data_IF_324978296194
#
_entry.id   IF_324978296194
#
_cell.length_a   1.000
_cell.length_b   1.000
_cell.length_c   1.000
_cell.angle_alpha   90.00
_cell.angle_beta   90.00
_cell.angle_gamma   90.00
#
_symmetry.space_group_name_H-M   'P 1'
#
loop_
_entity.id
_entity.type
_entity.pdbx_description
1 polymer ?
#
# COMPACT_ATOMS: atom_id res chain seq x y z
N UNK A 1 20.63 18.97 14.08
CA UNK A 1 19.64 19.53 15.11
C UNK A 1 18.64 18.71 14.91
N UNK A 2 17.80 17.63 15.45
CA UNK A 2 17.08 17.24 15.08
C UNK A 2 15.42 17.26 15.54
N UNK A 3 14.73 18.31 14.63
CA UNK A 3 13.25 18.20 15.23
C UNK A 3 12.84 17.59 15.71
N UNK A 4 12.46 16.66 16.65
CA UNK A 4 11.25 15.91 17.07
C UNK A 4 10.44 16.86 16.94
N UNK A 5 9.12 16.11 16.10
CA UNK A 5 7.55 16.80 15.94
C UNK A 5 7.40 15.89 16.40
N UNK A 6 6.61 16.38 18.06
CA UNK A 6 5.74 15.52 19.07
C UNK A 6 4.42 14.94 18.01
N UNK A 7 4.11 14.17 18.08
CA UNK A 7 3.43 13.37 17.07
C UNK A 7 2.20 13.72 18.39
N UNK A 8 0.87 14.13 17.88
CA UNK A 8 -0.26 14.41 19.15
C UNK A 8 -0.77 13.54 19.45
N UNK A 9 -0.84 13.24 20.77
CA UNK A 9 -1.51 12.17 21.05
C UNK A 9 -2.92 11.98 21.05
N UNK A 10 -3.13 10.85 20.33
CA UNK A 10 -4.39 10.02 20.09
C UNK A 10 -5.69 10.81 20.83
N UNK A 11 -6.87 11.11 21.00
CA UNK A 11 -7.56 10.96 21.75
C UNK A 11 -9.24 10.88 21.31
N UNK A 12 -9.65 9.47 22.30
CA UNK A 12 -11.00 8.55 21.73
C UNK A 12 -11.91 9.58 21.23
N UNK A 13 -12.22 10.78 20.53
CA UNK A 13 -13.10 11.50 20.17
C UNK A 13 -12.76 11.48 18.19
N UNK A 14 -12.13 10.78 17.81
CA UNK A 14 -12.02 10.78 16.74
C UNK A 14 -11.31 8.79 16.12
N UNK A 15 -11.97 8.61 15.03
CA UNK A 15 -11.44 7.17 14.70
C UNK A 15 -9.86 6.84 14.70
N UNK A 16 -8.77 6.26 15.12
CA UNK A 16 -7.67 5.82 15.27
C UNK A 16 -7.29 6.21 14.23
N UNK A 17 -7.45 5.36 13.12
CA UNK A 17 -7.12 5.68 11.07
C UNK A 17 -7.01 6.69 11.03
N UNK A 18 -8.43 7.69 11.15
CA UNK A 18 -8.80 9.35 10.83
C UNK A 18 -7.59 9.84 11.44
N UNK A 19 -7.25 9.78 12.80
CA UNK A 19 -6.18 10.85 13.79
C UNK A 19 -4.73 10.17 12.62
N UNK A 20 -4.61 8.72 12.57
CA UNK A 20 -3.34 8.60 11.76
C UNK A 20 -3.37 9.03 10.51
N UNK A 21 -4.14 9.33 9.38
CA UNK A 21 -3.85 10.02 8.73
C UNK A 21 -3.89 11.31 8.73
N UNK A 22 -4.33 12.01 9.68
CA UNK A 22 -4.68 13.68 9.72
C UNK A 22 -2.73 14.03 9.88
N UNK A 23 -2.34 12.80 11.03
CA UNK A 23 -1.28 13.51 11.36
C UNK A 23 0.09 13.28 10.22
N UNK A 24 -0.74 12.40 9.27
CA UNK A 24 0.44 12.03 8.23
C UNK A 24 -0.12 12.75 6.92
N UNK A 25 -0.81 14.46 7.18
CA UNK A 25 -1.99 14.62 6.05
C UNK A 25 -0.97 14.72 4.83
N UNK A 26 0.16 15.93 5.02
CA UNK A 26 0.80 16.34 3.91
C UNK A 26 1.50 14.92 3.55
N UNK A 27 2.16 14.08 3.23
CA UNK A 27 2.25 13.16 2.08
C UNK A 27 1.11 12.20 2.10
N UNK A 28 0.39 11.97 2.57
CA UNK A 28 -0.91 11.41 2.12
C UNK A 28 -1.83 11.93 1.11
N UNK A 29 -2.00 13.10 1.37
CA UNK A 29 -2.43 14.30 -0.21
C UNK A 29 -0.92 14.21 -0.98
N UNK A 30 -0.14 14.55 -1.23
CA UNK A 30 0.96 14.00 -2.11
C UNK A 30 1.18 13.09 -2.76
N UNK A 31 0.74 11.67 -1.90
CA UNK A 31 0.87 10.49 -2.95
C UNK A 31 -0.40 10.01 -3.32
N UNK A 32 -1.76 10.85 -2.62
CA UNK A 32 -3.18 10.40 -3.44
C UNK A 32 -3.14 11.42 -4.56
N UNK A 33 -2.40 12.44 -4.50
CA UNK A 33 -2.63 14.01 -5.61
C UNK A 33 -1.72 13.56 -6.83
N UNK A 34 -0.72 12.55 -6.76
CA UNK A 34 0.29 12.39 -7.44
C UNK A 34 -0.08 12.71 -8.50
N UNK A 35 1.12 12.76 -9.34
CA UNK A 35 1.06 13.72 -11.05
C UNK A 35 1.06 11.73 -11.75
N UNK A 36 1.51 10.99 -11.24
CA UNK A 36 1.29 9.67 -11.64
C UNK A 36 0.20 9.04 -12.37
N UNK A 37 -1.02 9.42 -10.81
CA UNK A 37 -2.21 8.80 -10.55
C UNK A 37 -2.98 10.11 -11.69
N UNK A 38 -2.34 11.21 -11.74
CA UNK A 38 -3.46 11.62 -12.58
C UNK A 38 -2.99 11.44 -14.39
N UNK A 39 -2.12 11.12 -14.30
CA UNK A 39 -1.61 10.82 -15.85
C UNK A 39 -1.97 9.47 -16.53
N UNK A 40 -2.29 8.23 -14.82
CA UNK A 40 -3.26 6.96 -14.93
C UNK A 40 -4.34 7.39 -15.28
N UNK A 41 -5.71 8.15 -14.38
CA UNK A 41 -6.08 8.28 -15.07
C UNK A 41 -6.94 8.58 -16.69
N UNK A 42 -5.58 9.93 -17.08
CA UNK A 42 -5.83 10.25 -18.41
C UNK A 42 -5.34 9.33 -19.35
N UNK A 43 -4.70 7.89 -19.25
CA UNK A 43 -3.80 7.11 -19.82
C UNK A 43 -2.58 7.43 -20.65
N UNK A 44 -2.46 8.61 -20.22
CA UNK A 44 -0.83 9.26 -20.51
C UNK A 44 0.32 8.80 -19.95
N UNK A 45 0.28 8.32 -18.86
CA UNK A 45 1.35 7.48 -18.40
C UNK A 45 2.12 7.08 -19.58
N UNK A 46 3.45 7.11 -19.76
CA UNK A 46 4.69 6.91 -20.68
C UNK A 46 4.91 5.41 -20.07
N UNK A 47 5.09 4.58 -21.26
CA UNK A 47 5.32 2.99 -21.41
C UNK A 47 6.28 2.68 -20.71
N UNK A 48 7.20 3.36 -20.51
CA UNK A 48 8.67 3.40 -19.49
C UNK A 48 8.21 3.20 -18.06
N UNK A 49 7.77 4.52 -17.88
CA UNK A 49 7.25 4.69 -16.41
C UNK A 49 6.72 3.85 -16.16
N UNK A 50 5.61 2.98 -16.60
CA UNK A 50 4.97 2.38 -16.25
C UNK A 50 5.34 0.92 -15.87
N UNK A 51 5.82 0.75 -17.01
CA UNK A 51 7.19 -0.74 -16.56
C UNK A 51 7.62 -0.01 -15.33
N UNK A 52 8.76 0.97 -15.17
CA UNK A 52 9.26 0.96 -13.87
C UNK A 52 8.39 0.75 -12.78
N UNK A 53 7.02 1.43 -12.84
CA UNK A 53 6.09 1.47 -11.60
C UNK A 53 5.79 -0.51 -11.42
N UNK A 54 5.30 -0.77 -12.21
CA UNK A 54 5.04 -2.23 -12.17
C UNK A 54 6.07 -3.30 -11.97
N UNK A 55 6.74 -2.96 -12.54
CA UNK A 55 8.52 -3.69 -11.91
C UNK A 55 8.89 -3.85 -11.01
N UNK A 56 8.81 -2.73 -9.88
CA UNK A 56 8.99 -2.58 -8.62
C UNK A 56 7.68 -3.27 -7.58
N UNK A 57 6.27 -2.34 -8.38
CA UNK A 57 5.56 -3.00 -7.51
C UNK A 57 4.83 -4.30 -7.12
N UNK A 58 5.27 -5.31 -8.45
CA UNK A 58 5.56 -6.64 -8.26
C UNK A 58 6.49 -7.09 -7.48
N UNK A 59 7.90 -6.47 -6.63
CA UNK A 59 8.38 -6.75 -5.68
C UNK A 59 7.77 -6.78 -4.52
N UNK A 60 6.51 -6.33 -4.12
CA UNK A 60 6.16 -5.93 -3.02
C UNK A 60 5.09 -7.70 -2.39
N UNK A 61 4.78 -7.95 -3.43
CA UNK A 61 3.83 -9.36 -3.32
C UNK A 61 4.32 -10.17 -2.27
N UNK A 62 5.63 -10.35 -2.55
CA UNK A 62 5.97 -11.61 -1.44
C UNK A 62 5.75 -11.14 0.01
N UNK A 63 6.74 -9.81 0.07
CA UNK A 63 6.67 -9.20 1.45
C UNK A 63 5.71 -9.00 2.11
N UNK A 64 4.54 -8.62 1.30
CA UNK A 64 2.85 -7.73 1.70
C UNK A 64 2.45 -9.40 1.95
N UNK A 65 2.55 -10.70 1.13
CA UNK A 65 1.78 -11.85 1.60
C UNK A 65 2.94 -12.33 2.98
N UNK A 66 3.55 -12.26 3.18
CA UNK A 66 4.34 -12.40 4.67
C UNK A 66 3.73 -11.78 5.45
N UNK A 67 3.56 -10.31 5.53
CA UNK A 67 2.80 -9.42 6.62
C UNK A 67 1.73 -10.12 6.80
N UNK A 68 0.68 -9.63 5.98
CA UNK A 68 -0.53 -10.62 6.23
C UNK A 68 -0.50 -11.88 6.96
N UNK A 69 0.10 -13.01 6.47
CA UNK A 69 0.77 -14.08 7.61
C UNK A 69 0.72 -14.11 8.88
N UNK A 70 1.73 -13.20 9.08
CA UNK A 70 1.76 -12.50 10.30
C UNK A 70 0.54 -11.84 10.77
N UNK A 71 -0.85 -11.00 10.13
CA UNK A 71 -1.62 -10.63 10.85
C UNK A 71 -2.47 -11.71 10.78
N UNK A 72 -2.30 -12.43 10.25
CA UNK A 72 -3.29 -13.43 10.02
C UNK A 72 -2.82 -14.68 11.65
N UNK A 73 -1.79 -14.82 11.68
CA UNK A 73 -1.23 -15.66 13.07
C UNK A 73 -1.55 -14.98 14.65
N UNK A 74 -1.35 -13.30 14.49
CA UNK A 74 -1.14 -12.51 15.52
C UNK A 74 -2.86 -11.80 15.48
N UNK A 75 -4.26 -12.06 14.84
CA UNK A 75 -5.25 -11.71 14.90
C UNK A 75 -6.13 -12.11 15.92
N UNK A 76 -6.20 -11.37 17.23
CA UNK A 76 -7.36 -11.84 18.08
C UNK A 76 -8.85 -12.46 17.74
N UNK A 77 -9.50 -12.93 16.49
CA UNK A 77 -10.64 -13.12 15.99
C UNK A 77 -10.29 -14.04 15.02
N UNK A 78 -11.31 -14.88 14.94
CA UNK A 78 -11.20 -16.26 13.81
C UNK A 78 -11.59 -15.58 12.58
N UNK A 79 -12.82 -14.90 12.16
CA UNK A 79 -13.23 -14.02 11.23
C UNK A 79 -12.41 -13.19 10.76
N UNK A 80 -11.25 -12.81 11.60
CA UNK A 80 -10.42 -11.34 11.40
C UNK A 80 -9.76 -12.56 10.80
N UNK A 81 -8.67 -13.58 10.78
CA UNK A 81 -8.04 -14.49 10.00
C UNK A 81 -8.51 -14.96 8.66
N UNK A 82 -9.97 -15.27 8.66
CA UNK A 82 -10.46 -15.62 7.60
C UNK A 82 -10.48 -14.27 6.12
N UNK A 83 -10.60 -13.63 6.69
CA UNK A 83 -11.06 -12.24 6.16
C UNK A 83 -9.64 -12.55 5.29
N UNK A 84 -8.72 -11.89 6.35
CA UNK A 84 -6.62 -11.82 5.48
C UNK A 84 -6.99 -13.05 4.83
N UNK A 85 -7.21 -14.41 5.26
CA UNK A 85 -7.03 -15.31 4.42
C UNK A 85 -7.20 -15.37 2.73
N UNK A 86 -8.49 -14.70 2.53
CA UNK A 86 -9.49 -14.68 1.87
C UNK A 86 -8.43 -14.02 0.64
N UNK A 87 -8.21 -12.58 1.50
CA UNK A 87 -7.16 -11.21 0.50
C UNK A 87 -6.08 -11.71 0.24
N UNK A 88 -5.34 -12.51 0.73
CA UNK A 88 -3.93 -13.22 0.55
C UNK A 88 -4.16 -13.98 -0.62
N UNK A 89 -5.34 -14.92 -0.36
CA UNK A 89 -5.69 -15.35 -1.80
C UNK A 89 -6.16 -14.50 -2.94
N UNK A 90 -6.84 -13.87 -2.78
CA UNK A 90 -7.09 -12.72 -4.05
C UNK A 90 -5.65 -12.27 -4.64
N UNK A 91 -4.89 -11.75 -3.93
CA UNK A 91 -3.90 -10.73 -4.15
C UNK A 91 -2.98 -11.92 -5.15
N UNK A 92 -2.66 -12.79 -4.43
CA UNK A 92 -1.79 -14.32 -5.07
C UNK A 92 -2.25 -14.59 -6.55
N UNK A 93 -3.80 -14.60 -7.03
CA UNK A 93 -4.46 -14.99 -7.64
C UNK A 93 -4.70 -13.99 -9.01
N UNK A 94 -5.52 -12.73 -8.63
CA UNK A 94 -6.23 -12.08 -9.50
C UNK A 94 -5.20 -10.73 -9.75
N UNK A 95 -4.68 -10.52 -8.96
CA UNK A 95 -3.58 -8.89 -9.14
C UNK A 95 -2.58 -9.59 -10.01
N UNK A 96 -1.58 -10.62 -9.35
CA UNK A 96 -0.85 -11.38 -10.19
C UNK A 96 -0.74 -11.39 -11.91
N UNK A 97 -2.26 -12.21 -11.64
CA UNK A 97 -3.00 -11.98 -12.82
C UNK A 97 -2.17 -10.63 -14.21
N UNK A 98 -2.86 -9.91 -13.61
CA UNK A 98 -2.66 -8.47 -13.88
C UNK A 98 -1.27 -8.21 -14.28
N UNK A 99 -0.62 -8.23 -13.40
CA UNK A 99 1.06 -8.16 -13.73
C UNK A 99 1.28 -8.91 -14.78
N UNK A 100 0.82 -10.14 -15.00
CA UNK A 100 2.11 -10.67 -15.51
C UNK A 100 1.00 -10.32 -17.17
N UNK A 101 -0.10 -9.97 -17.33
CA UNK A 101 -0.74 -9.79 -18.83
C UNK A 101 -0.39 -8.48 -19.06
N UNK A 102 0.14 -7.17 -17.99
CA UNK A 102 0.58 -5.94 -18.39
C UNK A 102 1.83 -6.11 -18.60
N UNK A 103 2.50 -7.08 -18.00
CA UNK A 103 4.17 -7.41 -18.61
C UNK A 103 4.26 -7.60 -19.91
N UNK A 104 3.20 -8.71 -20.31
CA UNK A 104 3.01 -9.31 -21.61
C UNK A 104 2.90 -8.40 -22.50
N UNK A 105 2.09 -7.82 -22.26
CA UNK A 105 1.60 -6.34 -23.06
C UNK A 105 2.93 -5.25 -23.88
N UNK A 106 3.22 -4.87 -22.56
CA UNK A 106 4.72 -4.05 -22.50
C UNK A 106 5.99 -4.41 -22.52
N UNK A 107 6.03 -5.69 -23.65
CA UNK A 107 7.30 -6.40 -23.74
C UNK A 107 7.92 -6.91 -22.53
N UNK A 108 7.51 -6.78 -21.73
CA UNK A 108 8.85 -6.91 -20.54
C UNK A 108 9.01 -8.07 -20.28
N UNK A 109 11.02 -8.27 -19.98
CA UNK A 109 11.06 -9.62 -20.29
C UNK A 109 11.12 -9.89 -18.82
N UNK A 110 11.29 -11.54 -18.71
CA UNK A 110 11.14 -12.28 -17.58
C UNK A 110 12.19 -12.27 -16.45
N UNK A 111 13.27 -11.63 -16.95
CA UNK A 111 14.59 -11.43 -16.11
C UNK A 111 14.34 -9.95 -15.18
N UNK A 112 13.39 -8.87 -16.09
CA UNK A 112 13.79 -7.79 -15.51
C UNK A 112 12.07 -7.88 -14.29
N UNK A 113 11.44 -8.48 -14.66
CA UNK A 113 10.11 -8.71 -13.88
C UNK A 113 10.35 -9.42 -12.58
N UNK A 114 11.16 -10.66 -12.63
CA UNK A 114 11.62 -11.44 -11.58
C UNK A 114 12.61 -11.35 -10.72
N UNK A 115 14.03 -10.49 -11.08
CA UNK A 115 15.23 -10.17 -10.84
C UNK A 115 15.74 -8.84 -10.67
N UNK A 116 14.65 -7.82 -10.96
CA UNK A 116 15.05 -6.40 -11.15
C UNK A 116 15.60 -6.08 -9.77
N UNK A 117 16.64 -4.57 -10.36
CA UNK A 117 17.12 -3.95 -9.25
C UNK A 117 16.40 -3.03 -8.47
N UNK A 118 16.47 -3.13 -7.43
CA UNK A 118 15.37 -2.78 -6.45
C UNK A 118 15.77 -1.21 -6.15
N UNK A 119 14.54 -0.21 -6.25
CA UNK A 119 15.01 0.99 -5.82
C UNK A 119 14.98 1.47 -4.52
N UNK A 120 15.90 2.37 -4.15
CA UNK A 120 15.77 2.41 -2.32
C UNK A 120 14.13 2.44 -1.82
N UNK A 121 13.43 3.30 -2.28
CA UNK A 121 11.54 3.09 -1.77
C UNK A 121 11.30 1.57 -1.60
N UNK A 122 11.56 1.10 -2.19
CA UNK A 122 10.79 -0.62 -2.63
C UNK A 122 11.31 -1.14 -1.72
N UNK A 123 13.15 -1.17 -1.86
CA UNK A 123 13.90 -1.70 -0.34
C UNK A 123 13.38 -1.65 0.86
N UNK A 124 13.24 -0.09 1.18
CA UNK A 124 12.67 0.34 2.18
C UNK A 124 10.92 -0.06 2.85
N UNK A 125 10.32 0.08 2.02
CA UNK A 125 8.93 -0.62 2.06
C UNK A 125 9.35 -2.07 2.48
N UNK A 126 9.59 -3.15 1.32
CA UNK A 126 9.60 -4.39 1.96
C UNK A 126 10.65 -4.53 3.49
N UNK A 127 11.37 -3.88 3.62
CA UNK A 127 11.89 -3.39 5.05
C UNK A 127 11.04 -3.05 6.05
N UNK A 128 10.17 -2.58 5.71
CA UNK A 128 9.02 -1.91 6.67
C UNK A 128 8.34 -2.96 7.34
N UNK A 129 7.63 -3.79 5.76
CA UNK A 129 6.62 -4.73 6.26
C UNK A 129 7.49 -6.14 6.75
N UNK A 130 8.52 -6.44 6.54
CA UNK A 130 9.48 -7.11 7.36
C UNK A 130 9.37 -6.99 8.95
N UNK A 131 9.88 -5.38 8.79
CA UNK A 131 9.44 -4.85 10.78
C UNK A 131 8.37 -5.50 11.31
N UNK A 132 7.02 -5.25 10.98
CA UNK A 132 6.15 -5.18 10.70
C UNK A 132 5.63 -6.29 11.86
N UNK A 133 6.18 -7.42 10.26
CA UNK A 133 5.72 -8.55 10.44
C UNK A 133 6.13 -9.17 11.79
N UNK A 134 7.81 -9.12 11.82
CA UNK A 134 8.50 -9.55 13.17
C UNK A 134 7.85 -9.45 14.35
N UNK A 135 6.61 -7.96 14.36
CA UNK A 135 6.58 -7.88 15.55
C UNK A 135 5.59 -8.50 16.57
N UNK A 136 4.85 -9.67 15.45
CA UNK A 136 3.99 -10.47 15.77
C UNK A 136 2.64 -9.98 16.82
N UNK A 137 2.73 -8.67 16.13
CA UNK A 137 1.54 -7.95 16.60
C UNK A 137 -0.05 -7.42 15.51
N UNK A 138 -1.14 -7.60 15.74
CA UNK A 138 -2.13 -7.35 14.74
C UNK A 138 -1.91 -6.24 14.52
N UNK A 139 -2.61 -5.12 15.60
CA UNK A 139 -2.83 -3.94 15.14
C UNK A 139 -1.20 -2.93 14.28
N UNK A 140 0.20 -3.75 15.12
CA UNK A 140 0.90 -2.78 14.49
C UNK A 140 1.15 -3.57 12.84
N UNK A 141 1.01 -4.82 12.52
CA UNK A 141 1.05 -5.10 10.88
C UNK A 141 -0.32 -4.45 10.64
N UNK A 142 -1.56 -4.43 11.08
CA UNK A 142 -2.50 -3.60 10.75
C UNK A 142 -2.17 -2.21 10.45
N UNK A 143 -1.26 -1.43 10.92
CA UNK A 143 -1.03 -0.40 10.91
C UNK A 143 -0.17 0.15 9.45
N UNK A 144 0.51 -1.32 8.83
CA UNK A 144 1.32 -1.12 7.44
C UNK A 144 -0.10 -1.31 6.36
N UNK A 145 -0.42 -2.57 6.43
CA UNK A 145 -1.21 -2.61 5.59
C UNK A 145 -2.33 -1.90 5.35
N UNK A 146 -3.02 -1.18 6.19
CA UNK A 146 -4.03 0.05 6.07
C UNK A 146 -3.37 0.83 5.23
N UNK A 147 -2.03 1.53 5.52
CA UNK A 147 -1.84 1.96 4.18
C UNK A 147 -1.49 1.71 3.40
N UNK A 148 -1.16 0.31 2.34
CA UNK A 148 -1.20 -0.16 1.36
C UNK A 148 -1.99 -0.04 0.85
N UNK A 149 -3.82 -0.24 1.28
CA UNK A 149 -4.32 -0.75 0.79
C UNK A 149 -5.42 0.87 0.70
N UNK A 150 -5.87 1.88 2.01
CA UNK A 150 -6.53 2.64 2.00
C UNK A 150 -5.86 3.77 1.42
N UNK A 151 -4.84 3.83 0.82
CA UNK A 151 -4.36 5.01 -0.06
C UNK A 151 -4.22 5.01 -1.61
N UNK A 152 -4.48 3.26 -1.85
CA UNK A 152 -4.74 2.80 -2.72
C UNK A 152 -6.11 2.88 -3.37
N UNK A 153 -7.27 2.46 -2.42
CA UNK A 153 -8.88 3.39 -2.55
C UNK A 153 -8.50 4.87 -2.57
N UNK A 154 -8.29 5.74 -1.91
CA UNK A 154 -8.33 6.93 -1.47
C UNK A 154 -7.87 7.52 -3.07
N UNK A 155 -6.74 6.82 -3.43
CA UNK A 155 -6.24 8.01 -5.31
C UNK A 155 -7.50 6.74 -6.57
N UNK A 156 -7.64 5.59 -6.03
CA UNK A 156 -8.39 5.29 -7.07
C UNK A 156 -9.97 5.88 -6.62
N UNK A 157 -10.61 5.93 -5.98
CA UNK A 157 -12.06 7.13 -5.72
C UNK A 157 -11.94 8.07 -6.16
N UNK A 158 -11.13 9.02 -6.34
CA UNK A 158 -10.74 10.41 -6.78
C UNK A 158 -11.82 10.72 -7.69
N UNK A 159 -11.52 10.05 -9.20
CA UNK A 159 -11.78 10.71 -10.02
C UNK A 159 -13.39 9.40 -10.41
N UNK A 160 -14.34 10.05 -10.36
CA UNK A 160 -15.31 9.39 -11.27
C UNK A 160 -15.30 9.37 -13.14
N UNK A 161 -14.33 9.50 -13.39
CA UNK A 161 -14.15 9.16 -14.87
C UNK A 161 -14.14 8.49 -15.60
N UNK A 162 -14.84 8.67 -16.56
CA UNK A 162 -14.24 7.22 -18.23
C UNK A 162 -12.95 6.82 -17.90
N UNK A 163 -13.16 5.45 -17.77
CA UNK A 163 -11.83 4.98 -17.48
C UNK A 163 -10.85 4.88 -18.65
N UNK A 164 -9.84 4.87 -18.85
CA UNK A 164 -8.23 4.93 -19.88
C UNK A 164 -8.93 4.18 -21.11
N UNK A 165 -8.58 3.96 -22.48
CA UNK A 165 -9.32 2.94 -22.81
C UNK A 165 -8.19 1.83 -23.01
N UNK A 166 -6.95 2.01 -22.49
CA UNK A 166 -5.23 0.69 -22.30
C UNK A 166 -5.62 -0.03 -21.13
N UNK A 167 -6.19 -1.29 -21.16
CA UNK A 167 -6.66 -2.02 -20.17
C UNK A 167 -5.55 -1.87 -18.55
N UNK A 168 -4.17 -2.09 -19.44
CA UNK A 168 -3.19 -1.15 -18.46
C UNK A 168 -3.28 -0.08 -17.24
N UNK A 169 -4.11 0.38 -18.13
CA UNK A 169 -4.49 1.33 -17.00
C UNK A 169 -5.82 1.39 -16.11
N UNK A 170 -6.49 1.21 -17.01
CA UNK A 170 -8.23 0.58 -16.28
C UNK A 170 -8.39 -0.02 -16.07
N UNK A 171 -7.73 -1.20 -15.96
CA UNK A 171 -8.12 -2.54 -14.61
C UNK A 171 -7.12 -2.10 -13.67
N UNK A 172 -6.14 -1.48 -13.34
CA UNK A 172 -5.36 -0.82 -12.53
C UNK A 172 -5.75 0.02 -11.29
N UNK A 173 -6.80 0.87 -11.89
CA UNK A 173 -7.88 1.72 -11.26
C UNK A 173 -8.60 0.87 -10.78
N UNK A 174 -9.39 0.30 -11.52
CA UNK A 174 -10.72 -0.59 -11.05
C UNK A 174 -10.49 -1.83 -10.29
N UNK A 175 -9.08 -2.61 -9.96
CA UNK A 175 -8.97 -3.21 -8.99
C UNK A 175 -8.63 -2.31 -7.32
N UNK A 176 -8.78 -1.38 -7.91
CA UNK A 176 -8.14 -0.60 -6.22
C UNK A 176 -9.74 0.69 -5.82
N UNK A 177 -10.59 0.45 -6.76
CA UNK A 177 -12.11 1.04 -6.78
C UNK A 177 -13.05 0.06 -6.91
N UNK A 178 -13.21 -1.02 -6.58
CA UNK A 178 -14.28 -2.11 -7.16
C UNK A 178 -14.89 -2.21 -5.40
N UNK A 179 -15.96 -2.31 -5.61
CA UNK A 179 -17.17 -2.80 -4.09
C UNK A 179 -16.45 -3.71 -2.96
N UNK A 180 -15.57 -4.57 -3.48
CA UNK A 180 -14.92 -5.54 -2.71
C UNK A 180 -14.07 -5.24 -2.30
N UNK A 181 -13.00 -4.91 -2.67
CA UNK A 181 -11.75 -3.80 -2.40
C UNK A 181 -12.47 -2.63 -1.68
N UNK A 182 -13.06 -1.50 -1.87
CA UNK A 182 -13.77 -0.95 -0.90
C UNK A 182 -14.27 -1.31 0.67
N UNK A 183 -14.82 -2.37 0.13
CA UNK A 183 -15.51 -3.03 1.24
C UNK A 183 -14.03 -4.08 2.49
N UNK A 184 -13.45 -4.68 1.70
CA UNK A 184 -12.20 -4.81 2.25
C UNK A 184 -11.10 -3.60 3.23
N UNK A 185 -11.27 -2.54 2.42
CA UNK A 185 -10.31 -1.47 2.81
C UNK A 185 -11.17 -0.85 4.57
N UNK A 186 -12.20 -0.52 3.97
CA UNK A 186 -13.32 0.14 5.40
C UNK A 186 -13.12 -1.00 6.27
N UNK A 187 -13.26 -2.81 6.22
CA UNK A 187 -12.57 -3.80 7.02
C UNK A 187 -11.16 -4.03 8.20
N UNK A 188 -10.53 -3.30 7.22
CA UNK A 188 -9.21 -3.54 7.74
C UNK A 188 -9.33 -2.12 8.59
N UNK A 189 -9.34 -1.07 8.09
CA UNK A 189 -9.73 0.45 8.83
C UNK A 189 -10.44 0.15 9.88
N UNK A 190 -11.48 -0.68 10.05
CA UNK A 190 -12.01 -0.70 11.27
C UNK A 190 -11.57 -1.58 12.21
N UNK A 191 -10.77 -2.91 12.08
CA UNK A 191 -9.70 -3.74 12.63
C UNK A 191 -8.51 -2.89 13.35
N UNK A 192 -8.28 -2.29 12.64
CA UNK A 192 -7.76 -1.16 13.20
C UNK A 192 -7.95 0.11 14.44
N UNK A 193 -9.24 0.90 14.22
CA UNK A 193 -9.24 1.63 14.83
C UNK A 193 -10.11 0.82 15.99
N UNK A 194 -10.31 -0.56 16.09
CA UNK A 194 -10.81 -1.50 17.44
C UNK A 194 -9.65 -1.65 18.09
N UNK A 195 -8.33 -1.77 17.64
CA UNK A 195 -7.54 -2.51 18.22
C UNK A 195 -6.09 -1.67 18.77
N UNK A 196 -6.17 -0.73 18.01
CA UNK A 196 -5.10 0.08 17.79
C UNK A 196 -5.14 0.94 19.31
N UNK A 197 -6.32 1.71 19.96
CA UNK A 197 -6.66 2.55 20.97
C UNK A 197 -6.41 1.75 22.40
N UNK A 198 -7.02 -0.07 22.11
CA UNK A 198 -6.38 -0.64 23.20
C UNK A 198 -4.89 -1.28 23.23
N UNK A 199 -3.93 -0.51 22.64
CA UNK A 199 -2.02 -0.21 22.85
C UNK A 199 -2.38 0.59 24.21
N UNK A 200 -1.44 0.45 24.74
CA UNK A 200 -0.57 1.14 25.85
C UNK A 200 -0.23 2.44 24.82
N UNK A 201 0.12 3.48 25.05
CA UNK A 201 1.04 4.39 24.80
C UNK A 201 2.15 4.29 24.11
N UNK A 202 3.17 3.38 24.28
CA UNK A 202 4.29 3.09 23.55
C UNK A 202 4.13 2.12 22.43
N UNK A 203 2.63 1.15 22.05
CA UNK A 203 2.31 0.68 20.88
C UNK A 203 1.18 1.44 20.11
N UNK A 204 0.67 2.14 20.46
CA UNK A 204 -0.16 3.53 19.83
C UNK A 204 1.27 4.59 19.11
N UNK A 205 2.14 5.00 19.62
CA UNK A 205 3.54 5.97 18.95
C UNK A 205 3.89 4.82 18.06
N UNK A 206 4.07 3.68 18.42
CA UNK A 206 4.65 2.68 17.54
C UNK A 206 4.04 2.39 16.35
N UNK A 207 2.75 2.04 16.42
CA UNK A 207 1.62 2.33 15.60
C UNK A 207 1.85 3.57 14.05
N UNK A 208 1.68 4.22 14.96
CA UNK A 208 1.98 5.99 14.60
C UNK A 208 3.16 5.94 13.80
N UNK A 209 4.25 5.39 14.12
CA UNK A 209 5.59 5.35 13.27
C UNK A 209 5.42 4.64 12.14
N UNK A 210 4.79 3.25 12.21
CA UNK A 210 5.31 2.40 11.02
C UNK A 210 3.81 3.07 10.32
N UNK A 211 2.68 3.48 10.85
CA UNK A 211 2.19 4.22 9.60
C UNK A 211 2.89 5.65 8.99
N UNK A 212 3.51 6.56 9.63
CA UNK A 212 4.24 7.09 9.12
C UNK A 212 5.17 7.05 7.93
N UNK A 213 5.99 5.88 8.43
CA UNK A 213 6.67 5.47 7.12
C UNK A 213 6.08 5.23 6.19
N UNK A 214 5.16 3.88 6.51
CA UNK A 214 4.26 3.47 5.21
C UNK A 214 3.83 4.37 3.83
N UNK A 215 3.34 5.98 4.73
CA UNK A 215 2.92 6.50 3.79
C UNK A 215 3.84 7.54 3.24
N UNK A 216 4.89 8.04 4.05
CA UNK A 216 5.79 8.48 3.25
C UNK A 216 6.20 7.15 2.28
N UNK A 217 6.82 6.12 2.46
CA UNK A 217 7.20 5.63 1.73
C UNK A 217 6.37 5.11 -0.08
N UNK A 218 5.29 5.39 0.45
CA UNK A 218 4.05 5.23 -0.54
C UNK A 218 4.37 6.54 -1.77
N UNK A 219 4.63 8.00 -1.16
CA UNK A 219 4.63 9.20 -1.78
C UNK A 219 6.28 8.81 -2.21
N UNK A 220 7.49 8.34 -1.82
CA UNK A 220 8.63 7.93 -2.25
C UNK A 220 8.76 7.51 -3.50
N UNK A 221 7.85 6.08 -3.45
CA UNK A 221 7.74 5.33 -4.36
C UNK A 221 7.25 5.91 -5.74
N UNK A 222 6.21 6.52 -5.58
CA UNK A 222 5.23 7.19 -6.81
C UNK A 222 6.28 8.54 -7.41
N UNK A 223 7.35 9.30 -6.34
CA UNK A 223 8.44 10.31 -7.08
C UNK A 223 9.24 9.25 -7.70
N UNK A 224 9.71 8.15 -7.35
CA UNK A 224 10.94 7.29 -7.81
C UNK A 224 10.60 6.76 -9.44
N UNK A 225 9.26 6.27 -9.91
CA UNK A 225 9.05 5.87 -10.94
C UNK A 225 9.44 6.72 -12.35
N UNK A 226 9.84 7.83 -11.81
CA UNK A 226 9.85 8.83 -12.78
C UNK A 226 12.01 8.76 -12.99
N UNK A 227 12.39 8.30 -12.25
CA UNK A 227 13.80 8.02 -12.06
C UNK A 227 14.18 6.99 -12.91
N UNK A 228 14.77 7.18 -13.92
CA UNK A 228 15.50 6.33 -15.41
C UNK A 228 15.60 5.03 -14.31
N UNK A 229 15.61 3.72 -14.63
CA UNK A 229 16.27 2.38 -14.21
C UNK A 229 17.33 2.47 -14.19
N UNK A 230 18.18 2.48 -13.22
CA UNK A 230 19.26 1.88 -13.19
C UNK A 230 19.69 0.27 -13.85
N UNK A 231 19.51 -0.38 -15.28
CA UNK A 231 19.81 -1.68 -15.69
C UNK A 231 21.58 -1.46 -15.03
N UNK A 232 21.67 -2.73 -15.11
CA UNK A 232 23.00 -3.58 -14.88
C UNK A 232 24.04 -3.93 -15.87
#
# INVERSE_FOLDING_TARGET
MSESTSVQSFTTSSRFTDWLRETNRTNWDAATQHRFIDELFDGTVADDVLIHYLVQDYQFIDRFVALLGAAIASADRFESRVRLARFAAMITSDEATYFIRSFDHLGVAERHRTKPTLTAPTRAFQDLMKEAAETQNYPLCLSVLVVAEWLYLSWADRKQATLPPKFIHAEWITLHNNDGFTDFVNWLRSELDRTGPAMDATGQQHSADLFARAVKLEREFFDHVYTPPQYD
#
